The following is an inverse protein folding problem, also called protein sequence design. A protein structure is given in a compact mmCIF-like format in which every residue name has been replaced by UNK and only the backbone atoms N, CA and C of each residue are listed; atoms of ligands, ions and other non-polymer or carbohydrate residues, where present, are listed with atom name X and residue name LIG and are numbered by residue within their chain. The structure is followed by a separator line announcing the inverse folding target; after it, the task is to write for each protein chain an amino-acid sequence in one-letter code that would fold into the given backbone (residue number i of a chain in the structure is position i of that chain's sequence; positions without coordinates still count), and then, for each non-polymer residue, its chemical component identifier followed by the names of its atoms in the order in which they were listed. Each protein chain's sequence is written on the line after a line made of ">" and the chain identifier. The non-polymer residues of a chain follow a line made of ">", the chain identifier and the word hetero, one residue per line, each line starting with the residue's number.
data_IF_351304159083
#
_entry.id   IF_351304159083
#
_cell.length_a   1.000
_cell.length_b   1.000
_cell.length_c   1.000
_cell.angle_alpha   90.00
_cell.angle_beta   90.00
_cell.angle_gamma   90.00
#
_symmetry.space_group_name_H-M   'P 1'
#
loop_
_entity.id
_entity.type
_entity.pdbx_description
1 polymer ?
#
# COMPACT_ATOMS: atom_id res chain seq x y z
N UNK A 1 7.84 14.68 -56.31
CA UNK A 1 7.07 15.33 -55.12
C UNK A 1 5.27 14.47 -56.00
N UNK A 2 5.89 13.29 -55.11
CA UNK A 2 4.29 12.68 -55.51
C UNK A 2 3.18 12.82 -54.48
N UNK A 3 2.21 12.92 -54.35
CA UNK A 3 1.21 13.65 -53.52
C UNK A 3 0.53 12.61 -52.80
N UNK A 4 0.43 11.89 -51.43
CA UNK A 4 -0.42 11.23 -51.13
C UNK A 4 -1.59 11.96 -50.54
N UNK A 5 -2.66 11.67 -51.38
CA UNK A 5 -4.40 11.75 -50.53
C UNK A 5 -4.53 9.95 -49.56
N UNK A 6 -5.21 10.42 -48.51
CA UNK A 6 -5.70 9.43 -47.99
C UNK A 6 -5.90 9.59 -46.48
N UNK A 7 -6.88 10.22 -45.73
CA UNK A 7 -8.73 9.53 -46.33
C UNK A 7 -9.60 9.97 -44.78
N UNK A 8 -10.90 10.43 -45.29
CA UNK A 8 -11.50 10.91 -44.36
C UNK A 8 -12.46 9.81 -43.62
N UNK A 9 -11.83 9.35 -42.19
CA UNK A 9 -12.49 8.37 -41.60
C UNK A 9 -13.63 8.87 -41.20
N UNK A 10 -15.36 8.53 -41.46
CA UNK A 10 -16.67 8.88 -41.22
C UNK A 10 -16.97 7.67 -39.62
N UNK A 11 -16.49 7.29 -38.21
CA UNK A 11 -17.46 7.03 -37.85
C UNK A 11 -18.02 7.55 -36.89
N UNK A 12 -19.38 7.84 -37.66
CA UNK A 12 -20.69 7.04 -37.13
C UNK A 12 -21.00 6.74 -35.72
N UNK A 13 -21.73 7.32 -35.14
CA UNK A 13 -22.62 6.92 -34.00
C UNK A 13 -22.68 5.94 -33.03
N UNK A 14 -22.36 6.66 -31.69
CA UNK A 14 -23.17 7.00 -30.59
C UNK A 14 -23.78 5.31 -30.45
N UNK A 15 -23.06 5.39 -28.49
CA UNK A 15 -23.67 4.06 -28.00
C UNK A 15 -24.02 5.03 -26.48
N UNK A 16 -25.31 4.21 -26.75
CA UNK A 16 -26.05 5.12 -25.79
C UNK A 16 -26.02 4.12 -24.42
N UNK A 17 -25.40 5.06 -23.66
CA UNK A 17 -25.20 4.78 -22.02
C UNK A 17 -26.52 4.21 -21.68
N UNK A 18 -26.60 2.91 -21.39
CA UNK A 18 -27.59 2.42 -20.64
C UNK A 18 -27.38 2.73 -19.06
N UNK A 19 -28.52 3.19 -18.48
CA UNK A 19 -28.87 3.31 -17.55
C UNK A 19 -28.72 1.95 -16.53
N UNK A 20 -27.44 1.58 -16.47
CA UNK A 20 -27.07 0.85 -14.82
C UNK A 20 -25.67 1.53 -14.23
N UNK A 21 -26.09 2.68 -13.40
CA UNK A 21 -25.01 3.41 -12.84
C UNK A 21 -24.30 2.89 -11.68
N UNK A 22 -22.53 3.09 -12.25
CA UNK A 22 -21.89 3.39 -11.25
C UNK A 22 -21.44 1.97 -10.37
N UNK A 23 -20.50 1.31 -11.01
CA UNK A 23 -19.76 0.13 -9.78
C UNK A 23 -18.18 0.02 -10.21
N UNK A 24 -17.78 0.53 -11.25
CA UNK A 24 -16.39 0.80 -11.92
C UNK A 24 -15.73 1.86 -11.91
N UNK A 25 -15.66 2.42 -11.48
CA UNK A 25 -15.17 4.14 -11.32
C UNK A 25 -14.21 4.47 -9.95
N UNK A 26 -14.72 3.30 -9.09
CA UNK A 26 -13.92 3.54 -7.57
C UNK A 26 -12.45 2.91 -7.62
N UNK A 27 -11.44 3.28 -7.65
CA UNK A 27 -10.02 3.05 -7.73
C UNK A 27 -10.20 1.88 -6.42
N UNK A 28 -10.34 1.09 -6.85
CA UNK A 28 -9.97 -0.74 -6.30
C UNK A 28 -8.18 -0.81 -5.98
N UNK A 29 -8.23 0.36 -4.97
CA UNK A 29 -7.08 -0.56 -4.20
C UNK A 29 -7.63 -1.81 -4.06
N UNK A 30 -7.20 -2.62 -4.43
CA UNK A 30 -7.79 -4.02 -3.73
C UNK A 30 -7.44 -4.39 -2.50
N UNK A 31 -8.42 -3.99 -1.31
CA UNK A 31 -8.25 -4.53 -0.13
C UNK A 31 -8.88 -5.91 -0.84
N UNK A 32 -7.58 -7.09 -0.61
CA UNK A 32 -7.78 -7.96 -0.50
C UNK A 32 -8.09 -8.89 1.24
N UNK A 33 -9.85 -8.49 1.02
CA UNK A 33 -10.01 -9.09 2.55
C UNK A 33 -9.88 -10.22 2.64
N UNK A 34 -8.72 -10.63 3.25
CA UNK A 34 -7.96 -11.69 3.61
C UNK A 34 -7.88 -11.56 5.53
N UNK A 35 -8.93 -12.00 6.45
CA UNK A 35 -8.60 -12.38 7.63
C UNK A 35 -7.09 -11.80 7.94
N UNK A 36 -6.85 -10.91 8.84
CA UNK A 36 -6.00 -10.84 9.69
C UNK A 36 -5.63 -9.66 10.24
N UNK A 37 -6.20 -8.15 10.40
CA UNK A 37 -6.15 -6.96 11.18
C UNK A 37 -4.72 -7.31 12.08
N UNK A 38 -4.35 -7.96 12.86
CA UNK A 38 -3.65 -8.86 13.20
C UNK A 38 -2.15 -9.28 12.78
N UNK A 39 -2.18 -9.35 12.17
CA UNK A 39 -0.72 -10.03 10.96
C UNK A 39 0.30 -9.18 10.71
N UNK A 40 1.59 -9.12 11.07
CA UNK A 40 2.70 -8.51 10.64
C UNK A 40 2.71 -8.50 8.91
N UNK A 41 2.65 -7.35 8.06
CA UNK A 41 2.68 -6.85 6.99
C UNK A 41 4.60 -7.16 6.43
N UNK A 42 5.18 -7.60 6.97
CA UNK A 42 6.46 -7.91 6.67
C UNK A 42 6.74 -8.96 6.60
N UNK A 43 6.76 -10.36 7.44
CA UNK A 43 6.50 -11.70 7.55
C UNK A 43 5.46 -12.52 6.97
N UNK A 44 4.58 -11.49 6.94
CA UNK A 44 2.84 -12.38 7.41
C UNK A 44 2.61 -13.86 8.56
N UNK A 45 3.69 -14.01 9.29
CA UNK A 45 3.64 -15.12 10.03
C UNK A 45 3.65 -15.52 11.15
N UNK A 46 3.83 -13.68 11.78
CA UNK A 46 3.70 -13.80 13.17
C UNK A 46 2.84 -12.41 13.62
N UNK A 47 1.62 -12.06 14.40
CA UNK A 47 0.96 -11.60 15.11
C UNK A 47 2.06 -10.10 15.64
N UNK A 48 0.91 -8.57 14.94
CA UNK A 48 1.73 -7.52 15.31
C UNK A 48 1.79 -7.72 16.96
N UNK A 49 2.91 -7.01 17.87
CA UNK A 49 3.21 -6.98 18.61
C UNK A 49 4.12 -5.79 19.51
N UNK A 50 4.21 -5.30 18.46
CA UNK A 50 4.79 -3.67 18.82
C UNK A 50 4.12 -3.06 18.05
N UNK A 51 3.58 -1.32 18.31
CA UNK A 51 3.32 -0.55 17.81
C UNK A 51 4.16 0.61 17.38
N UNK A 52 4.48 1.13 16.60
CA UNK A 52 4.98 2.17 16.71
C UNK A 52 3.78 3.27 16.62
N UNK A 53 4.67 4.67 17.07
CA UNK A 53 4.17 6.24 17.19
C UNK A 53 3.23 6.93 16.06
N UNK A 54 3.85 6.20 15.04
CA UNK A 54 3.27 6.58 13.79
C UNK A 54 1.68 5.94 12.92
N UNK A 55 1.14 4.73 14.11
CA UNK A 55 0.12 4.05 14.07
C UNK A 55 0.47 2.32 13.43
N UNK A 56 1.38 2.66 12.50
CA UNK A 56 1.63 1.16 12.27
C UNK A 56 2.46 -0.16 13.21
N UNK A 57 1.93 -1.31 12.93
CA UNK A 57 2.77 -2.25 14.12
C UNK A 57 3.21 -3.56 12.85
N UNK A 58 4.24 -4.00 13.50
CA UNK A 58 5.16 -5.16 13.17
C UNK A 58 5.04 -5.75 14.43
N UNK A 59 5.77 -7.14 13.80
CA UNK A 59 6.08 -7.94 14.64
C UNK A 59 7.27 -7.82 15.02
N UNK A 60 7.81 -8.07 16.73
CA UNK A 60 8.86 -7.88 17.42
C UNK A 60 10.82 -8.32 16.56
N UNK A 61 10.20 -9.12 16.05
CA UNK A 61 11.65 -10.03 14.87
C UNK A 61 11.46 -9.61 13.90
N UNK A 62 10.56 -8.32 12.94
CA UNK A 62 10.66 -7.83 12.33
C UNK A 62 11.35 -6.01 12.48
N UNK A 63 10.50 -5.70 13.30
CA UNK A 63 11.50 -4.24 13.89
C UNK A 63 12.15 -4.39 14.46
N UNK A 64 12.96 -5.41 15.21
CA UNK A 64 14.60 -5.79 15.31
C UNK A 64 15.17 -5.81 14.35
N UNK A 65 15.08 -6.78 13.77
CA UNK A 65 15.97 -6.84 12.42
C UNK A 65 15.85 -5.57 11.62
N UNK A 66 14.93 -4.95 11.43
CA UNK A 66 14.71 -3.63 10.70
C UNK A 66 15.44 -2.66 11.09
N UNK A 67 15.63 -2.45 12.41
CA UNK A 67 16.48 -1.30 13.54
C UNK A 67 17.94 -2.17 13.23
N UNK A 68 17.89 -3.35 13.59
CA UNK A 68 19.10 -3.66 13.61
C UNK A 68 20.56 -3.80 12.25
N UNK A 69 19.43 -3.88 11.24
CA UNK A 69 20.06 -3.29 9.21
C UNK A 69 19.84 -2.18 9.44
N UNK A 70 19.71 -0.89 9.87
CA UNK A 70 19.96 0.46 10.02
C UNK A 70 20.88 0.86 10.93
N UNK A 71 22.00 -0.02 11.21
CA UNK A 71 22.83 0.06 12.29
C UNK A 71 24.19 0.96 11.72
N UNK A 72 23.75 1.71 10.99
CA UNK A 72 24.25 3.22 10.49
C UNK A 72 24.13 4.85 10.78
N UNK A 73 23.18 4.62 11.02
CA UNK A 73 22.21 5.89 11.54
C UNK A 73 21.51 5.99 12.74
N UNK A 74 21.49 5.03 13.51
CA UNK A 74 20.12 4.84 14.70
C UNK A 74 19.22 5.55 14.32
N UNK A 75 18.45 5.38 12.60
CA UNK A 75 17.20 5.90 12.49
C UNK A 75 16.90 5.27 11.61
N UNK A 76 15.69 4.19 12.77
CA UNK A 76 14.91 3.56 11.86
C UNK A 76 13.78 4.20 11.14
N UNK A 77 13.48 3.97 9.74
CA UNK A 77 12.04 4.40 9.23
C UNK A 77 11.26 3.49 9.63
N UNK A 78 9.57 4.11 9.56
CA UNK A 78 8.60 2.95 9.36
C UNK A 78 8.78 2.56 7.92
N UNK A 79 8.42 1.56 7.38
CA UNK A 79 8.26 0.46 6.13
C UNK A 79 7.11 1.70 5.27
N UNK A 80 6.43 1.22 5.87
CA UNK A 80 5.19 2.08 5.49
C UNK A 80 4.53 3.33 4.88
N UNK A 81 5.13 4.38 6.32
CA UNK A 81 5.10 5.56 6.15
C UNK A 81 6.66 6.47 6.30
N UNK A 82 7.42 6.28 6.17
CA UNK A 82 9.00 6.59 6.34
C UNK A 82 8.63 7.36 7.44
N UNK A 83 7.72 7.63 8.24
CA UNK A 83 8.00 8.13 9.94
C UNK A 83 9.39 7.74 10.81
N UNK A 84 10.62 8.53 10.99
CA UNK A 84 10.89 8.01 12.13
C UNK A 84 10.57 7.16 13.28
N UNK A 85 11.23 6.22 13.59
CA UNK A 85 11.00 5.27 14.80
C UNK A 85 11.89 5.71 15.85
N UNK A 86 11.34 6.17 17.24
CA UNK A 86 11.82 6.55 18.34
C UNK A 86 12.01 5.18 18.88
N UNK A 87 13.03 4.30 18.87
CA UNK A 87 13.17 3.12 19.57
C UNK A 87 13.01 3.17 20.89
N UNK A 88 13.18 4.04 21.80
CA UNK A 88 12.81 4.95 23.36
C UNK A 88 11.24 4.69 23.38
N UNK A 89 10.15 5.09 22.21
CA UNK A 89 9.21 4.98 22.37
C UNK A 89 8.07 4.24 21.44
N UNK A 90 8.79 3.30 20.99
CA UNK A 90 7.99 1.78 20.92
C UNK A 90 7.27 1.14 22.04
N UNK A 91 5.46 0.82 21.94
CA UNK A 91 4.96 0.63 22.78
C UNK A 91 4.57 -0.86 22.54
N UNK A 92 5.04 -2.38 23.14
CA UNK A 92 4.48 -3.33 22.80
C UNK A 92 3.39 -3.29 23.35
N UNK A 93 2.55 -4.42 22.85
CA UNK A 93 1.56 -4.59 22.73
C UNK A 93 1.15 -5.94 24.06
N UNK A 94 1.32 -5.51 25.22
CA UNK A 94 0.57 -7.11 25.86
C UNK A 94 -0.89 -6.96 26.10
N UNK A 95 -1.13 -8.27 25.52
CA UNK A 95 -2.01 -9.18 25.89
C UNK A 95 -2.87 -8.76 26.57
#
# INVERSE_FOLDING_TARGET
>A
MYSVAQGAFSVKERQTIDDAAVLSDLPKCSVATSSTETECSICSNHKININLFCGHGFCAHCIKEWIEQSGHDHSAFCPTCRTKIDIAKISPRYD
#
